data_IF_255106650578
#
_entry.id   IF_255106650578
#
_cell.length_a   1.000
_cell.length_b   1.000
_cell.length_c   1.000
_cell.angle_alpha   90.00
_cell.angle_beta   90.00
_cell.angle_gamma   90.00
#
_symmetry.space_group_name_H-M   'P 1'
#
loop_
_entity.id
_entity.type
_entity.pdbx_description
1 polymer ?
#
# COMPACT_ATOMS: atom_id res chain seq x y z
N UNK A 1 0.54 -7.49 -26.13
CA UNK A 1 0.48 -6.24 -26.53
C UNK A 1 1.91 -6.30 -26.09
N UNK A 2 3.49 -6.16 -26.82
CA UNK A 2 4.38 -5.75 -25.89
C UNK A 2 4.96 -4.54 -25.81
N UNK A 3 4.48 -3.55 -26.48
CA UNK A 3 4.61 -2.74 -26.68
C UNK A 3 3.88 -1.45 -25.37
N UNK A 4 3.37 -1.72 -24.64
CA UNK A 4 2.52 -0.71 -23.77
C UNK A 4 3.82 0.10 -23.16
N UNK A 5 3.77 1.78 -22.78
CA UNK A 5 4.31 2.08 -21.43
C UNK A 5 3.21 1.73 -19.99
N UNK A 6 4.34 1.87 -19.08
CA UNK A 6 2.93 1.79 -17.91
C UNK A 6 3.42 3.04 -17.17
N UNK A 7 2.71 3.25 -16.30
CA UNK A 7 2.69 4.75 -15.36
C UNK A 7 1.96 3.64 -14.00
N UNK A 8 2.07 3.16 -12.92
CA UNK A 8 2.16 2.94 -11.77
C UNK A 8 1.90 4.12 -10.51
N UNK A 9 0.64 3.87 -10.16
CA UNK A 9 0.44 4.84 -9.29
C UNK A 9 0.25 4.61 -8.42
N UNK A 10 1.33 5.06 -6.97
CA UNK A 10 0.53 4.40 -5.80
C UNK A 10 0.14 5.68 -4.85
N UNK A 11 -1.16 5.93 -4.00
CA UNK A 11 -1.26 7.08 -3.16
C UNK A 11 -1.03 6.03 -1.84
N UNK A 12 -0.14 6.54 -0.77
CA UNK A 12 -0.37 5.72 0.41
C UNK A 12 -1.15 6.22 1.22
N UNK A 13 -1.71 5.28 2.21
CA UNK A 13 -3.09 5.67 3.06
C UNK A 13 -3.77 5.78 2.29
N UNK A 14 -4.39 5.51 0.91
CA UNK A 14 -5.78 5.64 0.60
C UNK A 14 -6.68 4.54 0.89
N UNK A 15 -7.86 5.24 1.73
CA UNK A 15 -9.01 4.30 2.05
C UNK A 15 -10.05 3.97 0.74
N UNK A 16 -10.45 3.20 0.50
CA UNK A 16 -11.22 2.51 -0.80
C UNK A 16 -12.54 3.34 -0.69
N UNK A 17 -13.32 3.28 0.95
CA UNK A 17 -14.51 4.01 1.03
C UNK A 17 -14.43 5.55 0.95
N UNK A 18 -13.47 5.88 0.45
CA UNK A 18 -13.18 7.77 0.53
C UNK A 18 -12.93 7.87 -0.76
N UNK A 19 -12.68 6.90 -2.02
CA UNK A 19 -12.54 7.39 -3.45
C UNK A 19 -14.48 7.04 -4.33
N UNK A 20 -14.60 7.95 -4.96
CA UNK A 20 -16.05 8.35 -5.56
C UNK A 20 -16.69 6.60 -5.87
N UNK A 21 -15.63 6.63 -7.20
CA UNK A 21 -16.19 5.29 -7.72
C UNK A 21 -16.32 3.80 -7.20
N UNK A 22 -15.79 3.74 -6.26
CA UNK A 22 -16.23 2.52 -5.12
C UNK A 22 -17.23 2.90 -4.63
N UNK A 23 -18.59 3.68 -4.65
CA UNK A 23 -19.91 3.95 -4.03
C UNK A 23 -19.90 4.72 -2.76
N UNK A 24 -19.01 5.20 -2.55
CA UNK A 24 -19.02 5.84 -1.21
C UNK A 24 -19.11 7.46 -1.84
N UNK A 25 -20.17 8.34 -0.99
CA UNK A 25 -20.16 9.68 -0.12
C UNK A 25 -20.08 10.60 -1.38
N UNK A 26 -19.69 11.37 -1.21
CA UNK A 26 -19.03 13.10 -1.70
C UNK A 26 -18.33 12.40 -3.37
N UNK A 27 -18.39 13.17 -4.49
CA UNK A 27 -17.04 12.76 -5.35
C UNK A 27 -16.58 13.92 -5.24
N UNK A 28 -14.86 13.85 -3.91
CA UNK A 28 -13.70 14.32 -4.14
C UNK A 28 -12.47 13.87 -4.98
N UNK A 29 -13.10 12.74 -5.93
CA UNK A 29 -12.08 12.05 -6.38
C UNK A 29 -12.30 12.24 -8.25
N UNK A 30 -12.38 12.89 -8.97
CA UNK A 30 -13.08 12.91 -10.40
C UNK A 30 -12.40 12.45 -11.13
N UNK A 31 -10.93 12.53 -11.01
CA UNK A 31 -10.06 12.26 -11.87
C UNK A 31 -9.91 10.66 -11.69
N UNK A 32 -10.04 10.11 -10.81
CA UNK A 32 -9.50 8.61 -10.43
C UNK A 32 -11.49 8.17 -10.89
N UNK A 33 -11.87 8.65 -10.42
CA UNK A 33 -14.28 8.05 -10.76
C UNK A 33 -13.87 7.72 -12.55
N UNK A 34 -12.89 8.99 -13.04
CA UNK A 34 -12.80 8.86 -14.92
C UNK A 34 -11.42 8.00 -15.47
N UNK A 35 -10.85 7.64 -14.33
CA UNK A 35 -9.44 6.52 -14.56
C UNK A 35 -10.33 5.22 -14.63
N UNK A 36 -11.05 5.16 -13.31
CA UNK A 36 -12.03 3.80 -13.46
C UNK A 36 -13.37 3.50 -14.31
N UNK A 37 -14.06 4.52 -14.92
CA UNK A 37 -14.67 4.47 -15.91
C UNK A 37 -14.21 3.89 -17.67
N UNK A 38 -12.56 4.62 -18.02
CA UNK A 38 -12.60 4.49 -19.02
C UNK A 38 -11.40 3.36 -18.72
N UNK A 39 -11.56 2.42 -17.50
CA UNK A 39 -10.86 0.73 -17.21
C UNK A 39 -11.52 -0.24 -16.26
N UNK A 40 -10.99 -1.06 -16.23
CA UNK A 40 -11.10 -1.98 -15.08
C UNK A 40 -11.02 -2.05 -13.77
N UNK A 41 -12.45 -1.83 -13.02
CA UNK A 41 -11.95 -1.36 -11.31
C UNK A 41 -12.42 -2.61 -10.63
N UNK A 42 -11.19 -2.68 -9.60
CA UNK A 42 -11.90 -3.96 -9.00
C UNK A 42 -12.11 -3.84 -7.43
N UNK A 43 -13.30 -4.50 -7.18
CA UNK A 43 -14.04 -3.73 -6.06
C UNK A 43 -13.37 -4.25 -4.90
N UNK A 44 -12.86 -5.84 -4.67
CA UNK A 44 -11.91 -6.31 -3.56
C UNK A 44 -10.87 -6.50 -3.50
N UNK A 45 -9.95 -5.81 -3.62
CA UNK A 45 -8.46 -5.78 -3.71
C UNK A 45 -8.32 -5.16 -2.40
N UNK A 46 -7.28 -6.50 -1.56
CA UNK A 46 -6.68 -5.98 -0.45
C UNK A 46 -5.21 -6.31 -0.09
N UNK A 47 -4.53 -5.33 1.16
CA UNK A 47 -3.30 -5.15 0.91
C UNK A 47 -2.69 -7.12 2.29
N UNK A 48 -1.33 -7.19 1.59
CA UNK A 48 -1.39 -8.12 2.69
C UNK A 48 -0.60 -8.05 3.96
N UNK A 49 -0.27 -5.81 4.19
CA UNK A 49 0.37 -5.50 5.44
C UNK A 49 -0.27 -4.47 5.61
N UNK A 50 -0.14 -3.62 6.59
CA UNK A 50 -0.68 -2.29 7.15
C UNK A 50 0.53 -1.45 7.02
N UNK A 51 1.91 -1.96 6.38
CA UNK A 51 2.84 -0.62 6.20
C UNK A 51 3.79 -0.59 5.05
N UNK A 52 3.72 0.70 4.62
CA UNK A 52 4.54 1.12 3.24
C UNK A 52 5.73 0.23 3.09
N UNK A 53 6.52 -0.12 3.43
CA UNK A 53 8.05 -0.76 3.23
C UNK A 53 7.41 -2.27 2.57
N UNK A 54 6.78 -3.06 3.32
CA UNK A 54 6.51 -4.27 2.71
C UNK A 54 5.32 -3.97 2.53
N UNK A 55 4.72 -3.48 2.24
CA UNK A 55 3.30 -3.57 1.19
C UNK A 55 3.83 -3.46 -0.44
N UNK A 56 4.97 -2.39 -0.51
CA UNK A 56 5.49 -2.03 -1.40
C UNK A 56 6.45 -3.24 -1.86
N UNK A 57 7.47 -3.66 -1.19
CA UNK A 57 7.81 -5.24 -1.27
C UNK A 57 6.69 -5.99 -2.11
N UNK A 58 5.65 -6.24 -1.71
CA UNK A 58 4.53 -7.23 -1.54
C UNK A 58 4.02 -6.88 -3.42
N UNK A 59 3.45 -5.46 -3.44
CA UNK A 59 3.14 -4.92 -4.44
C UNK A 59 4.31 -5.45 -5.74
N UNK A 60 5.29 -4.87 -5.85
CA UNK A 60 6.19 -5.05 -6.85
C UNK A 60 6.96 -6.35 -7.26
N UNK A 61 7.30 -7.22 -6.22
CA UNK A 61 7.57 -8.58 -6.24
C UNK A 61 6.51 -9.44 -6.82
N UNK A 62 5.03 -9.49 -6.23
CA UNK A 62 3.99 -10.12 -6.01
C UNK A 62 4.32 -11.59 -5.05
N UNK A 63 4.90 -11.16 -3.92
CA UNK A 63 5.13 -12.08 -2.68
C UNK A 63 4.81 -11.44 -1.92
N UNK A 64 4.58 -12.71 -0.84
CA UNK A 64 3.96 -12.25 0.42
C UNK A 64 4.79 -11.68 1.16
N UNK A 65 4.73 -11.39 2.21
CA UNK A 65 5.42 -10.47 3.47
C UNK A 65 6.14 -11.49 3.88
N UNK A 66 5.48 -13.02 4.50
CA UNK A 66 6.24 -13.90 5.00
C UNK A 66 7.16 -14.99 3.82
N UNK A 67 7.22 -14.36 3.04
CA UNK A 67 7.76 -14.70 1.09
C UNK A 67 9.34 -14.28 0.93
N UNK A 68 9.32 -12.77 0.99
CA UNK A 68 10.20 -11.84 0.51
C UNK A 68 11.02 -11.82 2.33
N UNK A 69 10.09 -12.13 3.28
CA UNK A 69 10.61 -11.76 4.53
C UNK A 69 11.09 -10.43 5.15
N UNK A 70 10.29 -9.21 4.48
CA UNK A 70 9.82 -8.21 4.94
C UNK A 70 8.78 -7.90 6.07
N UNK A 71 8.67 -7.75 7.12
CA UNK A 71 7.61 -7.77 7.82
C UNK A 71 7.76 -6.01 8.75
N UNK A 72 9.11 -5.24 8.73
CA UNK A 72 8.79 -4.20 9.77
C UNK A 72 9.40 -2.80 8.61
N UNK A 73 9.43 -1.65 9.10
CA UNK A 73 8.79 -0.56 8.09
C UNK A 73 10.29 0.63 8.86
N UNK A 74 10.86 1.25 7.97
CA UNK A 74 11.28 2.90 7.95
C UNK A 74 12.67 2.43 8.89
N UNK A 75 12.99 2.64 10.00
CA UNK A 75 13.85 3.07 10.90
C UNK A 75 13.90 1.48 11.81
N UNK A 76 12.97 0.48 11.80
CA UNK A 76 12.95 -0.76 12.50
C UNK A 76 13.50 -1.57 11.67
N UNK A 77 13.50 -1.50 10.50
CA UNK A 77 14.21 -2.47 9.58
C UNK A 77 15.40 -3.38 9.75
N UNK A 78 15.52 -4.05 10.35
CA UNK A 78 16.79 -4.69 10.53
C UNK A 78 17.50 -5.08 9.76
N UNK A 79 18.93 -5.82 9.61
CA UNK A 79 19.87 -6.52 8.84
C UNK A 79 19.37 -7.90 8.48
N UNK A 80 18.68 -8.50 9.95
CA UNK A 80 18.06 -9.78 9.46
C UNK A 80 16.72 -9.64 8.25
N UNK A 81 16.60 -8.39 8.01
CA UNK A 81 15.26 -8.45 7.51
C UNK A 81 15.43 -8.26 5.48
N UNK A 82 16.62 -7.16 5.97
CA UNK A 82 17.64 -7.51 4.47
C UNK A 82 18.62 -8.32 3.98
N UNK A 83 18.63 -9.59 4.95
CA UNK A 83 19.07 -10.50 4.59
C UNK A 83 18.20 -11.50 4.27
N UNK A 84 16.69 -11.64 4.21
CA UNK A 84 16.05 -12.29 4.40
C UNK A 84 15.33 -12.24 2.54
N UNK A 85 15.20 -11.08 3.00
CA UNK A 85 15.33 -10.36 1.18
C UNK A 85 15.75 -10.80 0.23
N UNK A 86 17.37 -10.82 0.69
CA UNK A 86 18.49 -11.24 -0.78
C UNK A 86 18.34 -12.79 -0.48
N UNK A 87 18.19 -13.31 0.60
CA UNK A 87 17.62 -15.04 0.33
C UNK A 87 17.14 -15.08 -0.24
N UNK A 88 15.94 -14.54 -0.10
CA UNK A 88 14.64 -14.87 -1.12
C UNK A 88 14.41 -15.50 -2.44
N UNK A 89 15.38 -14.31 -2.96
CA UNK A 89 15.93 -14.20 -4.64
C UNK A 89 14.80 -14.17 -5.35
N UNK A 90 14.02 -13.00 -4.50
CA UNK A 90 12.75 -12.08 -4.98
C UNK A 90 13.75 -11.26 -5.90
N UNK A 91 12.67 -11.10 -6.95
CA UNK A 91 12.81 -10.08 -8.33
C UNK A 91 11.94 -9.54 -8.10
N UNK A 92 11.94 -8.05 -8.58
CA UNK A 92 11.08 -6.97 -8.51
C UNK A 92 10.76 -6.48 -10.23
N UNK A 93 9.45 -5.92 -10.21
CA UNK A 93 8.96 -5.94 -11.58
C UNK A 93 10.01 -4.81 -12.86
N UNK A 94 10.44 -3.70 -12.24
CA UNK A 94 11.36 -3.04 -12.38
C UNK A 94 11.99 -3.77 -13.05
N UNK A 95 13.17 -4.21 -12.30
CA UNK A 95 13.89 -5.38 -12.43
C UNK A 95 13.60 -6.72 -13.63
N UNK A 96 12.04 -6.88 -14.03
CA UNK A 96 11.82 -7.97 -15.03
C UNK A 96 11.77 -6.77 -16.47
N UNK A 97 11.15 -5.67 -16.13
CA UNK A 97 10.76 -4.51 -17.10
C UNK A 97 11.99 -4.51 -18.02
N UNK A 98 12.87 -4.17 -16.86
CA UNK A 98 14.22 -3.44 -17.43
C UNK A 98 15.00 -4.55 -18.77
N UNK A 99 15.23 -5.96 -17.96
CA UNK A 99 15.31 -6.83 -18.93
C UNK A 99 14.76 -6.84 -19.96
N UNK A 100 13.59 -6.13 -20.19
CA UNK A 100 12.83 -6.49 -21.65
C UNK A 100 12.58 -5.45 -22.05
N UNK A 101 13.27 -4.33 -22.06
CA UNK A 101 13.93 -2.99 -22.66
C UNK A 101 13.03 -1.54 -22.62
N UNK A 102 12.55 -1.77 -21.45
CA UNK A 102 11.76 -0.62 -20.58
C UNK A 102 12.78 0.36 -20.02
N UNK A 103 12.67 1.31 -20.55
CA UNK A 103 13.29 2.19 -19.49
C UNK A 103 12.59 2.22 -18.10
N UNK A 104 13.30 2.63 -16.60
CA UNK A 104 12.90 2.10 -15.54
C UNK A 104 12.82 3.31 -14.66
N UNK A 105 11.51 4.08 -14.22
CA UNK A 105 11.82 5.09 -13.64
C UNK A 105 11.07 5.33 -12.86
N UNK A 106 11.14 5.85 -11.27
CA UNK A 106 10.51 5.93 -10.37
C UNK A 106 10.72 7.37 -9.51
N UNK A 107 9.40 7.99 -9.67
CA UNK A 107 9.24 8.93 -8.36
C UNK A 107 8.54 9.23 -6.67
N UNK A 108 10.06 8.14 -6.13
CA UNK A 108 9.57 8.02 -4.92
C UNK A 108 10.54 8.86 -4.12
N UNK A 109 10.85 8.92 -2.15
CA UNK A 109 11.58 9.34 -1.65
C UNK A 109 12.22 8.02 -0.39
N UNK A 110 11.69 6.66 -0.81
CA UNK A 110 11.88 5.45 0.24
C UNK A 110 13.72 5.65 -0.14
N UNK A 111 13.66 5.38 -1.22
CA UNK A 111 15.11 4.51 -1.83
C UNK A 111 15.46 3.35 -1.23
N UNK A 112 16.32 2.71 -0.43
CA UNK A 112 16.72 1.77 -0.23
C UNK A 112 17.09 0.17 -1.17
N UNK A 113 16.64 -0.76 -1.24
CA UNK A 113 16.02 -1.92 -1.80
C UNK A 113 14.91 -1.55 -3.08
N UNK A 114 14.20 -0.63 -2.79
CA UNK A 114 12.80 -0.11 -3.67
C UNK A 114 13.49 0.52 -5.22
N UNK A 115 15.20 0.93 -4.71
CA UNK A 115 15.55 1.47 -6.45
C UNK A 115 15.97 0.59 -7.03
N UNK A 116 16.13 -0.46 -6.45
CA UNK A 116 16.13 -1.88 -7.30
C UNK A 116 15.68 -2.55 -8.65
N UNK A 117 16.27 -2.31 -9.68
CA UNK A 117 16.10 -2.60 -10.65
C UNK A 117 15.50 -1.48 -11.84
N UNK A 118 15.33 -0.14 -10.90
CA UNK A 118 15.19 1.31 -11.68
C UNK A 118 17.00 1.92 -12.43
N UNK A 119 16.26 2.23 -13.52
CA UNK A 119 17.25 3.27 -14.29
C UNK A 119 17.35 4.75 -13.46
N UNK A 120 16.20 5.10 -13.07
CA UNK A 120 16.15 6.79 -12.94
C UNK A 120 15.01 6.50 -11.17
N UNK A 121 16.09 6.70 -9.91
CA UNK A 121 14.96 7.12 -9.03
C UNK A 121 15.42 8.06 -8.32
N UNK A 122 14.19 8.75 -7.66
CA UNK A 122 14.35 10.21 -7.21
C UNK A 122 14.89 10.32 -5.76
N UNK A 123 14.52 9.16 -5.22
CA UNK A 123 14.60 9.37 -3.93
C UNK A 123 16.21 9.86 -2.99
N UNK A 124 15.91 10.11 -1.57
CA UNK A 124 16.37 11.16 -0.77
C UNK A 124 17.89 10.26 -0.67
N UNK A 125 19.24 11.08 -0.59
CA UNK A 125 20.76 10.36 -0.33
C UNK A 125 20.14 9.74 1.17
N UNK A 126 21.09 9.04 1.11
CA UNK A 126 21.35 7.84 2.44
C UNK A 126 21.63 8.73 3.55
N UNK A 127 22.52 9.90 3.42
CA UNK A 127 22.60 10.64 4.41
C UNK A 127 21.63 11.69 5.38
N UNK A 128 20.18 11.35 4.91
CA UNK A 128 18.70 11.75 4.96
C UNK A 128 18.26 10.61 6.19
N UNK A 129 18.38 9.79 5.38
CA UNK A 129 17.42 8.61 6.70
C UNK A 129 18.25 8.60 7.11
N UNK A 130 20.04 8.95 7.54
CA UNK A 130 21.10 8.23 8.50
C UNK A 130 20.42 9.19 9.65
N UNK A 131 20.52 10.82 9.30
CA UNK A 131 19.88 11.96 10.09
C UNK A 131 18.46 11.39 10.45
N UNK A 132 17.24 10.68 9.82
CA UNK A 132 16.22 10.96 10.32
C UNK A 132 16.06 9.31 11.25
N UNK A 133 17.09 8.76 11.20
CA UNK A 133 17.04 7.67 12.26
C UNK A 133 17.83 7.97 13.78
N UNK A 134 18.34 9.02 13.38
CA UNK A 134 18.93 9.62 14.93
C UNK A 134 18.70 10.50 15.77
N UNK A 135 16.86 11.30 14.88
CA UNK A 135 16.36 12.05 15.13
C UNK A 135 14.94 11.32 15.73
N UNK A 136 14.94 9.72 15.11
CA UNK A 136 13.39 9.27 15.19
C UNK A 136 13.34 9.19 16.99
N UNK A 137 14.51 8.84 17.62
CA UNK A 137 14.50 8.78 19.03
C UNK A 137 14.08 9.97 19.63
N UNK A 138 13.93 11.21 19.14
CA UNK A 138 12.92 12.58 20.00
C UNK A 138 11.29 13.01 18.79
N UNK A 139 10.54 12.14 18.62
CA UNK A 139 9.36 12.23 17.87
C UNK A 139 9.21 14.25 17.93
N UNK A 140 9.38 14.97 19.01
CA UNK A 140 8.47 16.34 18.73
C UNK A 140 9.77 16.83 18.43
N UNK A 141 10.69 16.75 17.89
CA UNK A 141 11.68 17.43 16.92
C UNK A 141 12.13 17.13 15.62
N UNK A 142 11.70 15.84 15.25
CA UNK A 142 11.26 15.60 14.20
C UNK A 142 10.04 16.67 13.14
N UNK A 143 9.02 16.79 13.93
CA UNK A 143 7.66 17.20 13.48
C UNK A 143 7.81 18.47 13.11
N UNK A 144 8.62 19.45 14.14
CA UNK A 144 8.97 20.84 13.88
C UNK A 144 9.93 20.76 12.87
N UNK A 145 10.67 19.85 12.41
CA UNK A 145 11.79 20.03 11.09
C UNK A 145 10.53 19.59 9.79
N UNK A 146 10.27 18.58 10.00
CA UNK A 146 9.03 18.37 8.99
C UNK A 146 8.19 19.60 8.68
N UNK A 147 7.84 20.78 9.85
CA UNK A 147 6.70 21.47 9.31
C UNK A 147 7.62 22.95 9.01
N UNK A 148 8.98 22.47 9.56
CA UNK A 148 9.94 23.70 8.65
C UNK A 148 10.43 23.47 7.01
N UNK A 149 10.70 22.49 7.16
CA UNK A 149 11.21 21.92 5.65
C UNK A 149 10.15 22.39 4.88
N UNK A 150 8.56 21.73 5.34
CA UNK A 150 7.52 22.39 4.19
C UNK A 150 6.90 24.05 4.14
N UNK A 151 7.36 24.77 5.00
CA UNK A 151 8.45 25.88 4.74
C UNK A 151 8.79 26.75 3.54
N UNK A 152 10.03 25.74 3.34
CA UNK A 152 10.94 26.02 2.72
C UNK A 152 11.08 25.51 1.68
N UNK A 153 10.08 25.23 1.33
CA UNK A 153 9.98 23.45 0.11
C UNK A 153 10.13 24.21 -1.48
N UNK A 154 9.96 25.33 -1.57
CA UNK A 154 10.31 26.04 -2.91
C UNK A 154 11.88 26.46 -3.09
N UNK A 155 12.59 26.22 -1.67
CA UNK A 155 13.96 26.52 -1.78
C UNK A 155 15.27 25.35 -1.53
N UNK A 156 14.40 24.29 -1.57
CA UNK A 156 15.24 22.63 -0.94
C UNK A 156 14.32 21.45 -1.90
N UNK A 157 14.91 21.37 -3.46
CA UNK A 157 14.25 20.70 -4.38
C UNK A 157 14.26 19.68 -3.99
N UNK A 158 15.74 19.22 -3.27
CA UNK A 158 15.74 17.48 -2.85
C UNK A 158 14.35 16.90 -2.04
N UNK A 159 14.01 18.04 -0.92
CA UNK A 159 12.69 17.67 -0.19
C UNK A 159 11.56 17.83 -1.01
N UNK A 160 11.30 18.07 -2.32
CA UNK A 160 10.27 18.20 -2.98
C UNK A 160 9.98 17.02 -3.25
N UNK A 161 10.13 15.92 -3.46
CA UNK A 161 9.41 14.62 -3.37
C UNK A 161 8.53 13.80 -2.46
N UNK A 162 8.30 15.17 -1.17
CA UNK A 162 7.46 14.69 -0.11
C UNK A 162 6.10 15.44 -0.03
N UNK A 163 5.97 16.31 -1.50
CA UNK A 163 4.89 17.07 -2.07
C UNK A 163 4.78 16.91 -3.46
N UNK A 164 3.14 16.06 -3.39
CA UNK A 164 2.90 15.60 -4.20
C UNK A 164 2.74 16.66 -6.11
N UNK A 165 2.61 17.68 -5.45
CA UNK A 165 2.58 18.92 -6.72
C UNK A 165 4.18 18.88 -7.41
N UNK A 166 5.14 18.07 -6.79
CA UNK A 166 6.47 18.20 -7.08
C UNK A 166 6.81 16.79 -7.73
N UNK A 167 6.06 15.65 -6.95
CA UNK A 167 5.90 14.35 -7.62
C UNK A 167 5.64 14.19 -9.38
N UNK A 168 4.35 14.87 -9.04
CA UNK A 168 3.56 14.76 -10.39
C UNK A 168 4.05 16.07 -11.68
N UNK A 169 5.29 17.21 -11.51
CA UNK A 169 6.10 17.89 -11.75
C UNK A 169 7.24 16.85 -12.66
N UNK A 170 7.52 16.36 -12.10
CA UNK A 170 8.90 15.17 -11.77
C UNK A 170 8.57 14.28 -12.86
N UNK A 171 7.19 13.45 -12.41
CA UNK A 171 6.69 12.35 -13.22
C UNK A 171 6.50 12.90 -14.59
N UNK A 172 5.99 14.25 -14.99
CA UNK A 172 5.76 15.05 -16.38
C UNK A 172 7.05 14.78 -17.04
N UNK A 173 8.22 15.45 -16.25
CA UNK A 173 9.17 15.85 -16.84
C UNK A 173 10.31 14.60 -17.24
N UNK A 174 9.76 13.18 -17.12
CA UNK A 174 10.32 11.71 -17.14
C UNK A 174 9.63 11.51 -17.82
N UNK A 175 8.01 11.48 -18.05
CA UNK A 175 7.34 11.36 -19.38
C UNK A 175 7.77 11.60 -20.72
N UNK A 176 7.92 13.28 -20.91
CA UNK A 176 8.40 14.47 -22.18
C UNK A 176 10.06 13.53 -22.13
N UNK A 177 10.84 13.41 -21.22
CA UNK A 177 12.32 12.71 -21.83
C UNK A 177 12.02 11.15 -22.57
N UNK A 178 11.13 10.50 -22.18
CA UNK A 178 11.61 9.20 -22.34
C UNK A 178 10.17 9.06 -23.11
N UNK A 179 9.55 9.70 -23.81
CA UNK A 179 8.34 9.51 -24.74
C UNK A 179 8.55 8.89 -25.85
N UNK A 180 9.81 8.73 -26.22
CA UNK A 180 10.02 7.71 -27.57
C UNK A 180 11.18 6.44 -27.43
N UNK A 181 11.05 5.86 -26.09
CA UNK A 181 11.34 4.80 -25.74
C UNK A 181 10.11 4.24 -24.89
N UNK A 182 9.64 2.87 -24.21
CA UNK A 182 9.18 2.28 -23.65
C UNK A 182 9.04 2.56 -22.30
N UNK A 183 8.78 2.94 -21.55
CA UNK A 183 8.78 2.95 -20.30
C UNK A 183 7.71 2.89 -18.97
N UNK A 184 8.59 2.36 -17.69
CA UNK A 184 7.85 1.77 -16.56
C UNK A 184 8.21 3.18 -15.41
N UNK A 185 6.72 3.86 -15.18
CA UNK A 185 7.56 4.64 -14.48
C UNK A 185 6.20 4.75 -13.15
N UNK A 186 6.94 4.70 -12.16
CA UNK A 186 6.03 4.54 -10.47
C UNK A 186 6.57 5.74 -9.63
N UNK A 187 5.45 6.37 -9.84
CA UNK A 187 5.02 7.57 -8.92
C UNK A 187 3.87 7.44 -7.69
N UNK A 188 4.69 7.97 -6.75
CA UNK A 188 4.60 7.47 -5.05
C UNK A 188 3.97 9.17 -4.56
N UNK A 189 2.67 9.00 -4.42
CA UNK A 189 1.99 9.90 -3.55
C UNK A 189 1.82 9.82 -1.92
N UNK A 190 2.32 10.77 -1.54
CA UNK A 190 1.88 10.51 0.26
C UNK A 190 1.15 11.57 0.97
N UNK A 191 0.42 12.23 0.25
CA UNK A 191 -0.11 13.38 1.29
C UNK A 191 -1.32 12.97 1.97
N UNK A 192 -1.84 11.40 1.85
CA UNK A 192 -2.91 11.05 2.16
C UNK A 192 -2.31 10.27 3.23
N UNK A 193 -1.16 10.48 3.97
CA UNK A 193 -0.60 9.56 4.90
C UNK A 193 -0.59 11.22 5.73
N UNK A 194 -0.38 10.31 7.57
CA UNK A 194 -0.27 11.45 8.45
C UNK A 194 0.74 12.13 8.00
N UNK A 195 1.01 13.91 8.44
CA UNK A 195 -0.42 14.64 8.85
C UNK A 195 -0.74 15.38 7.99
N UNK A 196 -0.97 14.75 7.00
CA UNK A 196 -2.39 15.54 5.75
C UNK A 196 -1.68 16.87 5.37
N UNK A 197 -0.55 16.94 4.76
CA UNK A 197 0.11 18.10 4.37
C UNK A 197 -0.25 18.88 3.33
N UNK A 198 -1.50 18.07 2.75
CA UNK A 198 -1.51 18.42 1.35
C UNK A 198 -1.99 20.06 1.61
N UNK A 199 -2.02 21.37 0.38
CA UNK A 199 -1.83 22.57 0.26
C UNK A 199 -3.32 22.70 1.08
N UNK A 200 -4.08 23.05 1.90
CA UNK A 200 -5.32 23.53 2.19
C UNK A 200 -6.33 23.82 0.92
N UNK A 201 -7.42 23.45 1.09
CA UNK A 201 -8.73 23.43 -0.32
C UNK A 201 -9.56 24.08 1.01
N UNK A 202 -9.97 25.28 1.08
CA UNK A 202 -10.73 25.77 1.87
C UNK A 202 -12.47 25.59 1.88
N UNK A 203 -12.05 25.02 0.22
CA UNK A 203 -13.41 24.06 0.53
C UNK A 203 -14.09 22.94 0.62
N UNK A 204 -13.20 22.21 1.19
CA UNK A 204 -12.79 21.04 1.74
C UNK A 204 -12.81 21.19 3.23
N UNK A 205 -12.09 22.50 3.73
CA UNK A 205 -12.19 22.70 5.35
C UNK A 205 -13.66 23.09 5.91
N UNK A 206 -14.51 23.39 4.96
CA UNK A 206 -15.75 23.60 5.01
C UNK A 206 -17.26 22.50 4.73
N UNK A 207 -16.16 21.61 4.84
CA UNK A 207 -16.86 19.84 4.92
C UNK A 207 -18.05 19.83 6.31
N UNK A 208 -19.02 19.11 5.93
CA UNK A 208 -19.74 18.84 7.09
C UNK A 208 -19.35 17.97 8.54
N UNK A 209 -18.33 16.84 7.93
CA UNK A 209 -17.70 16.16 8.53
C UNK A 209 -17.26 16.87 9.95
N UNK A 210 -16.55 18.07 9.22
CA UNK A 210 -15.97 18.89 10.22
C UNK A 210 -16.93 19.18 11.63
N UNK A 211 -18.20 19.63 11.14
CA UNK A 211 -19.46 19.72 11.99
C UNK A 211 -19.94 18.91 13.04
N UNK A 212 -19.70 17.37 12.37
CA UNK A 212 -20.05 16.17 13.55
C UNK A 212 -19.53 15.80 14.51
N UNK A 213 -18.72 15.92 14.61
CA UNK A 213 -17.30 15.30 15.66
C UNK A 213 -16.57 16.67 16.32
N UNK A 214 -17.01 17.38 16.67
CA UNK A 214 -16.32 18.79 17.59
C UNK A 214 -15.67 18.03 18.75
N UNK A 215 -14.87 17.00 19.10
CA UNK A 215 -14.38 16.31 19.81
C UNK A 215 -12.64 16.83 19.60
N UNK A 216 -12.39 17.63 20.33
CA UNK A 216 -10.66 18.07 20.42
C UNK A 216 -9.80 17.34 20.75
N UNK A 217 -8.33 17.37 20.34
CA UNK A 217 -7.26 16.62 20.55
C UNK A 217 -7.63 16.05 22.11
N UNK A 218 -7.33 17.27 22.90
CA UNK A 218 -6.47 17.30 24.24
C UNK A 218 -8.09 16.70 25.44
N UNK A 219 -9.03 16.87 24.40
CA UNK A 219 -10.15 16.11 25.29
C UNK A 219 -9.76 14.13 25.25
N UNK A 220 -9.83 13.63 23.95
CA UNK A 220 -9.31 12.73 23.68
C UNK A 220 -8.28 12.31 25.05
N UNK A 221 -7.16 13.09 24.84
CA UNK A 221 -5.81 12.57 25.61
C UNK A 221 -6.78 12.72 27.24
N UNK A 222 -7.55 13.26 27.88
CA UNK A 222 -7.83 13.49 28.90
C UNK A 222 -8.85 12.43 29.24
N UNK A 223 -9.16 11.83 28.13
CA UNK A 223 -10.15 10.23 27.95
C UNK A 223 -9.69 9.12 28.27
N UNK A 224 -8.41 8.81 27.55
CA UNK A 224 -7.79 7.87 27.27
C UNK A 224 -6.24 8.10 27.62
N UNK A 225 -5.65 8.49 28.54
CA UNK A 225 -4.20 8.74 28.98
C UNK A 225 -3.85 7.66 28.79
N UNK A 226 -3.71 7.00 28.88
CA UNK A 226 -2.84 5.85 28.42
C UNK A 226 -2.72 5.19 27.11
N UNK A 227 -3.24 5.75 26.46
CA UNK A 227 -3.13 5.48 24.69
C UNK A 227 -2.22 6.24 24.26
N UNK A 228 -0.70 5.71 23.92
CA UNK A 228 -0.39 7.35 23.10
C UNK A 228 -0.58 6.88 22.28
N UNK A 229 -0.90 8.07 21.44
CA UNK A 229 -1.83 8.37 19.68
C UNK A 229 -0.67 9.25 19.06
N UNK A 230 0.37 8.22 18.87
CA UNK A 230 1.49 8.65 17.98
C UNK A 230 1.18 9.06 16.99
N UNK A 231 0.54 9.07 16.26
CA UNK A 231 0.26 9.86 14.84
C UNK A 231 -0.50 11.34 14.95
N UNK A 232 -1.19 11.01 16.45
CA UNK A 232 -2.00 12.67 16.96
C UNK A 232 -1.04 13.51 17.48
N UNK A 233 0.62 13.49 17.46
CA UNK A 233 1.50 13.90 17.79
C UNK A 233 1.91 14.86 17.17
N UNK A 234 1.36 14.59 15.36
CA UNK A 234 1.82 15.47 14.59
C UNK A 234 0.94 16.34 14.39
N UNK A 235 -0.48 16.70 14.91
CA UNK A 235 -1.48 17.86 14.66
C UNK A 235 -1.17 18.48 15.95
N UNK A 236 -1.89 19.39 15.75
CA UNK A 236 -1.73 20.72 16.78
C UNK A 236 -3.09 20.64 18.19
N UNK A 237 -2.94 20.96 19.04
CA UNK A 237 -3.36 20.24 20.00
C UNK A 237 -5.10 20.37 20.24
N UNK A 238 -5.12 22.50 18.91
CA UNK A 238 -6.63 22.59 19.37
C UNK A 238 -7.31 22.18 18.36
N UNK A 239 -6.92 21.51 17.35
CA UNK A 239 -7.59 20.68 15.86
C UNK A 239 -8.52 19.82 16.94
N UNK A 240 -9.76 19.99 16.03
CA UNK A 240 -11.16 18.74 16.59
C UNK A 240 -10.48 17.87 15.15
N UNK A 241 -11.11 16.80 16.20
CA UNK A 241 -11.35 15.56 15.19
C UNK A 241 -11.66 15.63 13.86
N UNK A 242 -13.17 16.46 13.56
CA UNK A 242 -13.15 17.26 12.35
C UNK A 242 -12.70 17.25 11.34
N UNK A 243 -11.86 18.50 12.13
CA UNK A 243 -10.61 19.01 11.23
C UNK A 243 -9.66 18.20 10.30
N UNK A 244 -9.42 17.60 11.21
CA UNK A 244 -8.48 16.37 10.52
C UNK A 244 -8.86 15.19 9.40
N UNK A 245 -10.23 14.82 10.01
CA UNK A 245 -10.58 14.15 8.90
C UNK A 245 -10.86 15.23 7.31
N UNK A 246 -11.50 16.09 7.41
CA UNK A 246 -11.27 17.23 6.71
C UNK A 246 -9.94 17.29 5.72
N UNK A 247 -8.63 17.40 6.79
CA UNK A 247 -7.54 17.66 5.86
C UNK A 247 -7.22 16.24 5.22
N UNK A 248 -7.64 15.12 5.68
CA UNK A 248 -7.36 13.59 4.84
C UNK A 248 -8.47 13.66 3.42
N UNK A 249 -9.70 14.03 3.86
CA UNK A 249 -10.18 13.95 2.58
C UNK A 249 -10.00 15.77 1.34
N UNK A 250 -9.57 16.56 1.89
CA UNK A 250 -8.59 17.38 0.95
C UNK A 250 -7.27 16.98 0.45
N UNK A 251 -6.29 16.08 1.46
CA UNK A 251 -5.18 15.61 0.60
C UNK A 251 -5.87 14.69 -0.54
N UNK A 252 -7.20 13.60 -0.42
CA UNK A 252 -7.42 13.00 -1.57
C UNK A 252 -7.63 13.56 -2.54
N UNK A 253 -8.03 14.81 -2.30
CA UNK A 253 -9.18 15.89 -3.53
C UNK A 253 -7.69 16.52 -4.28
N UNK A 254 -6.63 16.80 -3.80
CA UNK A 254 -5.70 17.39 -3.97
C UNK A 254 -5.04 16.40 -4.60
N UNK A 255 -4.61 15.08 -4.23
CA UNK A 255 -3.88 14.53 -5.45
C UNK A 255 -4.77 13.17 -6.43
N UNK A 256 -6.11 13.48 -6.52
CA UNK A 256 -6.74 13.61 -7.39
C UNK A 256 -6.46 14.19 -8.65
N UNK A 257 -6.83 15.70 -8.28
CA UNK A 257 -5.95 16.57 -9.18
C UNK A 257 -4.67 16.15 -9.95
N UNK A 258 -3.39 16.05 -9.05
CA UNK A 258 -2.97 16.00 -9.51
C UNK A 258 -2.22 14.37 -10.27
N UNK A 259 -3.57 13.24 -10.53
CA UNK A 259 -3.55 12.60 -11.07
C UNK A 259 -4.13 12.73 -12.31
N UNK A 260 -5.15 14.08 -12.10
CA UNK A 260 -5.65 14.54 -13.48
C UNK A 260 -4.26 15.35 -14.63
N UNK A 261 -3.92 15.60 -13.95
CA UNK A 261 -2.58 16.56 -14.52
C UNK A 261 -1.83 15.12 -15.05
N UNK A 262 -1.05 14.23 -14.45
CA UNK A 262 -0.78 12.91 -15.00
C UNK A 262 -1.52 12.83 -16.09
N UNK A 263 -2.76 12.27 -16.23
CA UNK A 263 -3.42 11.75 -17.24
C UNK A 263 -3.53 12.81 -18.77
N UNK A 264 -3.81 14.38 -18.46
CA UNK A 264 -3.89 15.13 -19.17
C UNK A 264 -2.27 15.31 -20.09
N UNK A 265 -1.04 15.40 -19.24
CA UNK A 265 0.07 14.91 -19.75
C UNK A 265 -0.08 13.77 -21.02
N UNK A 266 -0.19 12.83 -20.62
CA UNK A 266 -0.42 11.49 -21.50
C UNK A 266 -1.25 11.89 -22.64
N UNK A 267 -2.46 12.03 -22.62
CA UNK A 267 -3.04 12.83 -24.17
C UNK A 267 -2.24 14.31 -24.63
N UNK A 268 -1.89 15.04 -24.11
CA UNK A 268 -0.93 16.09 -25.00
C UNK A 268 0.20 15.61 -25.87
N UNK A 269 0.86 14.69 -25.13
CA UNK A 269 1.78 13.83 -25.50
C UNK A 269 1.69 12.56 -26.10
N UNK A 270 -0.09 12.36 -26.55
CA UNK A 270 0.02 11.28 -27.59
C UNK A 270 -0.02 9.61 -27.48
N UNK A 271 0.56 9.38 -25.40
CA UNK A 271 0.95 8.93 -25.19
C UNK A 271 -0.45 7.94 -24.42
N UNK A 272 -1.50 8.20 -24.18
CA UNK A 272 -2.67 7.96 -23.46
C UNK A 272 -2.80 6.40 -23.90
N UNK A 273 -3.19 5.92 -25.31
CA UNK A 273 -3.49 4.57 -25.85
C UNK A 273 -2.73 3.55 -25.47
N UNK A 274 -1.36 4.46 -25.44
CA UNK A 274 -0.32 3.42 -25.68
C UNK A 274 0.14 3.09 -24.61
N UNK A 275 -0.50 3.53 -23.39
CA UNK A 275 0.09 3.74 -21.30
C UNK A 275 -1.07 2.28 -20.55
N UNK A 276 -0.10 1.20 -20.12
CA UNK A 276 -1.05 0.94 -19.13
C UNK A 276 -1.07 1.88 -17.64
N UNK A 277 -1.68 2.20 -17.26
CA UNK A 277 -2.00 2.80 -16.02
C UNK A 277 -2.48 2.01 -14.85
N UNK A 278 -1.77 2.27 -13.81
CA UNK A 278 -2.06 1.01 -12.64
C UNK A 278 -2.61 1.90 -11.24
N UNK A 279 -3.60 2.47 -10.63
CA UNK A 279 -3.84 3.14 -9.64
C UNK A 279 -4.11 1.90 -8.25
N UNK A 280 -3.23 2.49 -7.44
CA UNK A 280 -3.81 1.02 -6.28
C UNK A 280 -3.67 2.33 -5.12
N UNK A 281 -3.57 2.11 -3.40
CA UNK A 281 -3.01 2.27 -2.40
C UNK A 281 -2.08 0.97 -1.86
N UNK A 282 -1.23 1.33 -0.89
CA UNK A 282 -0.48 0.15 -0.39
C UNK A 282 -0.90 -0.23 0.79
N UNK A 283 -1.98 0.67 1.57
CA UNK A 283 -2.27 0.51 2.91
C UNK A 283 -3.64 1.01 3.05
N UNK A 284 -4.66 0.79 4.08
CA UNK A 284 -5.31 2.24 4.47
C UNK A 284 -4.88 3.22 5.40
N UNK A 285 -5.98 3.65 6.14
CA UNK A 285 -5.60 4.35 7.96
C UNK A 285 -7.03 4.13 8.41
N UNK A 286 -6.66 3.57 9.53
CA UNK A 286 -7.55 3.99 10.57
C UNK A 286 -7.75 5.76 11.05
N UNK A 287 -9.08 6.52 10.87
CA UNK A 287 -8.84 7.88 11.31
C UNK A 287 -9.47 7.85 12.37
N UNK A 288 -10.36 6.75 13.09
CA UNK A 288 -10.95 7.15 14.22
C UNK A 288 -11.26 6.01 14.69
N UNK A 289 -11.16 5.16 13.49
CA UNK A 289 -12.35 3.32 14.01
C UNK A 289 -10.92 2.51 14.69
N UNK A 290 -12.04 2.03 15.76
CA UNK A 290 -11.34 0.88 16.68
C UNK A 290 -10.48 1.52 17.93
N UNK A 291 -10.88 2.78 17.93
CA UNK A 291 -9.94 3.40 19.21
C UNK A 291 -8.31 3.93 18.38
N UNK A 292 -8.13 3.54 17.15
CA UNK A 292 -6.94 4.15 16.69
C UNK A 292 -7.19 4.99 15.57
N UNK A 293 -6.31 6.35 15.99
CA UNK A 293 -6.36 7.69 15.28
C UNK A 293 -5.83 8.11 14.60
N UNK A 294 -5.60 8.07 13.16
CA UNK A 294 -4.76 8.69 12.20
C UNK A 294 -3.66 7.99 12.12
N UNK A 295 -3.53 6.38 12.06
CA UNK A 295 -2.95 5.73 11.90
C UNK A 295 -3.18 4.32 11.23
N UNK A 296 -2.25 3.10 11.27
CA UNK A 296 -2.18 2.20 10.49
C UNK A 296 -1.77 0.69 11.24
N UNK A 297 -2.48 1.13 12.74
CA UNK A 297 -2.59 -0.27 13.06
C UNK A 297 -3.25 -1.38 13.56
N UNK A 298 -3.43 -2.94 13.39
CA UNK A 298 -4.14 -3.54 13.26
C UNK A 298 -4.79 -4.48 12.01
N UNK A 299 -5.25 -5.43 11.81
CA UNK A 299 -5.60 -5.71 10.33
C UNK A 299 -6.89 -5.70 10.07
N UNK A 300 -7.66 -4.68 10.21
CA UNK A 300 -9.17 -4.22 9.74
C UNK A 300 -9.10 -3.29 8.24
N UNK A 301 -10.21 -3.64 8.02
CA UNK A 301 -10.52 -3.26 6.50
C UNK A 301 -10.23 -1.78 5.75
N UNK A 302 -10.41 -0.71 7.12
CA UNK A 302 -10.11 0.48 6.55
C UNK A 302 -8.73 0.12 6.80
N UNK A 303 -7.66 -0.44 6.87
CA UNK A 303 -6.47 -0.46 6.81
C UNK A 303 -6.19 -1.33 5.68
N UNK A 304 -6.79 -2.62 5.23
CA UNK A 304 -6.70 -3.49 3.89
C UNK A 304 -7.09 -3.43 2.73
N UNK A 305 -8.48 -3.00 3.18
CA UNK A 305 -9.01 -2.42 1.75
C UNK A 305 -8.36 -1.85 0.83
N UNK A 306 -8.45 -1.58 -0.25
CA UNK A 306 -7.39 -0.78 -0.85
C UNK A 306 -7.92 -1.11 -2.41
N UNK A 307 -8.26 0.77 -3.01
CA UNK A 307 -8.73 0.74 -4.27
C UNK A 307 -7.71 0.08 -5.18
N UNK A 308 -8.45 -0.94 -6.38
CA UNK A 308 -6.93 -1.09 -7.32
C UNK A 308 -7.90 -0.48 -9.32
N UNK A 309 -7.42 0.03 -9.74
CA UNK A 309 -7.98 0.23 -11.06
C UNK A 309 -6.44 0.23 -11.86
N UNK A 310 -6.97 -0.50 -13.18
CA UNK A 310 -6.10 -1.06 -14.45
C UNK A 310 -7.13 0.03 -15.42
N UNK A 311 -6.13 0.67 -16.49
CA UNK A 311 -6.60 1.93 -17.44
C UNK A 311 -5.54 1.19 -18.32
N UNK A 312 -6.14 0.57 -19.65
CA UNK A 312 -5.58 0.88 -21.16
C UNK A 312 -5.59 -0.44 -21.51
N UNK A 313 -4.69 -0.78 -22.60
CA UNK A 313 -4.68 -2.12 -23.59
C UNK A 313 -4.96 -3.69 -22.80
N UNK A 314 -5.76 -4.48 -22.96
CA UNK A 314 -6.06 -5.93 -21.38
C UNK A 314 -6.83 -5.48 -20.44
N UNK A 315 -7.87 -4.47 -20.30
CA UNK A 315 -8.59 -3.96 -19.42
C UNK A 315 -9.80 -3.48 -19.83
N UNK A 316 -11.00 -3.90 -19.67
CA UNK A 316 -12.17 -3.57 -20.69
C UNK A 316 -12.90 -2.08 -19.83
N UNK A 317 -12.90 -1.22 -20.62
CA UNK A 317 -13.64 0.14 -20.25
C UNK A 317 -14.84 -0.20 -19.28
N UNK A 318 -15.13 0.39 -18.48
CA UNK A 318 -16.15 0.29 -17.46
C UNK A 318 -16.89 -1.12 -16.64
N UNK A 319 -15.14 -1.95 -16.30
CA UNK A 319 -16.03 -2.83 -16.17
C UNK A 319 -15.09 -3.11 -14.68
N UNK A 320 -16.59 -3.69 -13.98
CA UNK A 320 -16.17 -3.80 -12.41
C UNK A 320 -15.98 -5.37 -12.01
N UNK A 321 -15.08 -5.94 -11.50
CA UNK A 321 -14.48 -6.97 -11.07
C UNK A 321 -14.60 -6.82 -9.67
N UNK A 322 -15.98 -7.91 -8.98
CA UNK A 322 -16.26 -8.20 -7.94
C UNK A 322 -15.13 -9.47 -7.15
N UNK A 323 -14.71 -10.36 -8.07
CA UNK A 323 -13.54 -11.61 -7.47
C UNK A 323 -12.85 -10.74 -6.45
N UNK A 324 -12.25 -11.41 -5.34
CA UNK A 324 -11.44 -10.89 -4.40
C UNK A 324 -9.89 -11.16 -5.01
N UNK A 325 -9.05 -10.21 -4.73
CA UNK A 325 -7.70 -10.13 -5.33
C UNK A 325 -6.51 -9.53 -4.11
N UNK A 326 -5.64 -10.07 -4.31
CA UNK A 326 -4.40 -9.17 -3.17
C UNK A 326 -3.25 -8.39 -3.65
N UNK A 327 -2.82 -7.64 -3.57
CA UNK A 327 -1.57 -7.03 -4.01
C UNK A 327 -0.38 -7.74 -4.86
N UNK A 328 -0.38 -9.33 -4.05
CA UNK A 328 0.58 -10.23 -4.89
C UNK A 328 0.23 -10.68 -6.38
N UNK A 329 -1.24 -10.47 -6.86
CA UNK A 329 -1.47 -10.92 -7.82
C UNK A 329 -1.22 -9.57 -8.98
N UNK A 330 -0.56 -8.13 -8.50
CA UNK A 330 -0.94 -7.41 -9.18
C UNK A 330 0.40 -7.70 -10.73
N UNK A 331 1.38 -8.18 -9.69
CA UNK A 331 2.68 -8.43 -10.87
C UNK A 331 2.00 -9.35 -11.41
N UNK A 332 1.43 -10.74 -11.45
CA UNK A 332 1.59 -11.53 -12.37
C UNK A 332 0.51 -11.37 -13.57
N UNK A 333 -0.27 -10.24 -13.20
CA UNK A 333 -1.48 -9.72 -14.09
C UNK A 333 -0.79 -8.87 -15.06
N UNK A 334 -0.40 -7.86 -14.80
CA UNK A 334 0.56 -6.67 -15.30
C UNK A 334 1.49 -7.71 -16.57
N UNK A 335 2.53 -8.93 -15.94
CA UNK A 335 3.39 -9.66 -16.80
C UNK A 335 2.26 -10.80 -17.92
N UNK A 336 0.93 -11.15 -17.49
CA UNK A 336 0.58 -11.88 -18.28
C UNK A 336 -0.02 -10.83 -19.42
N UNK A 337 -0.50 -9.86 -19.17
CA UNK A 337 -0.93 -8.93 -20.04
C UNK A 337 -0.51 -8.01 -20.97
N UNK A 338 0.93 -8.09 -20.60
CA UNK A 338 1.85 -7.69 -21.61
C UNK A 338 2.99 -9.17 -22.16
N UNK A 339 1.88 -10.07 -22.38
CA UNK A 339 2.72 -11.42 -22.72
C UNK A 339 3.58 -12.21 -22.48
N UNK A 340 4.01 -11.78 -21.32
CA UNK A 340 5.21 -12.12 -20.45
C UNK A 340 5.56 -13.37 -19.88
N UNK A 341 6.12 -14.83 -20.17
CA UNK A 341 5.54 -16.21 -19.87
C UNK A 341 5.99 -15.51 -18.00
N UNK A 342 5.10 -16.18 -17.41
CA UNK A 342 5.24 -16.02 -15.83
C UNK A 342 5.89 -17.41 -15.16
N UNK A 343 5.44 -18.11 -16.13
CA UNK A 343 6.20 -19.76 -15.84
C UNK A 343 7.31 -19.62 -15.14
N UNK A 344 7.65 -20.29 -14.00
CA UNK A 344 9.13 -20.38 -13.03
C UNK A 344 9.34 -18.80 -12.43
N UNK A 345 8.62 -18.14 -12.57
CA UNK A 345 9.17 -16.94 -11.91
C UNK A 345 8.46 -17.10 -10.46
N UNK A 346 9.37 -16.43 -9.84
CA UNK A 346 9.04 -16.97 -8.05
C UNK A 346 8.01 -15.62 -7.89
N UNK A 347 6.91 -15.97 -8.10
CA UNK A 347 5.32 -15.29 -7.73
C UNK A 347 4.56 -16.15 -6.54
N UNK A 348 3.87 -15.16 -5.98
CA UNK A 348 2.95 -16.13 -5.29
C UNK A 348 1.73 -15.74 -5.28
N UNK A 349 1.63 -14.49 -5.98
CA UNK A 349 0.00 -14.11 -6.62
C UNK A 349 -0.13 -14.70 -8.02
N UNK A 350 -1.49 -14.70 -8.46
CA UNK A 350 -2.30 -15.11 -9.54
C UNK A 350 -2.14 -14.21 -10.65
N UNK A 351 -2.42 -14.59 -11.70
CA UNK A 351 -2.86 -14.20 -12.56
C UNK A 351 -4.50 -13.29 -12.49
N UNK A 352 -5.16 -12.52 -12.64
CA UNK A 352 -6.62 -11.93 -12.61
C UNK A 352 -7.43 -12.12 -13.77
N UNK A 353 -6.50 -12.41 -14.98
CA UNK A 353 -7.50 -12.25 -16.13
C UNK A 353 -8.41 -13.02 -16.52
N UNK A 354 -8.59 -13.86 -15.61
CA UNK A 354 -9.89 -15.15 -15.92
C UNK A 354 -10.83 -14.24 -15.33
N UNK A 355 -11.03 -13.48 -14.23
CA UNK A 355 -11.55 -12.32 -13.67
C UNK A 355 -12.20 -11.21 -14.94
N UNK A 356 -11.07 -10.74 -15.73
CA UNK A 356 -11.46 -9.52 -16.30
C UNK A 356 -12.37 -10.31 -17.42
N UNK A 357 -11.68 -11.76 -17.82
CA UNK A 357 -12.47 -12.22 -19.01
C UNK A 357 -13.69 -13.08 -18.48
N UNK A 358 -14.35 -12.67 -17.25
CA UNK A 358 -15.49 -13.62 -17.05
C UNK A 358 -15.66 -15.26 -16.99
N UNK A 359 -14.48 -15.33 -17.08
CA UNK A 359 -14.40 -17.29 -17.12
C UNK A 359 -14.10 -17.66 -15.44
N UNK A 360 -14.13 -16.75 -14.80
CA UNK A 360 -14.45 -17.13 -13.39
C UNK A 360 -15.09 -16.10 -12.07
N UNK A 361 -15.85 -16.35 -11.31
CA UNK A 361 -16.19 -15.19 -10.57
C UNK A 361 -15.36 -14.95 -9.50
N UNK A 362 -14.15 -16.05 -9.10
CA UNK A 362 -13.97 -15.86 -7.87
C UNK A 362 -12.22 -16.80 -8.22
N UNK A 363 -11.12 -16.28 -7.49
CA UNK A 363 -9.83 -17.28 -7.90
C UNK A 363 -9.34 -17.36 -6.25
N UNK A 364 -9.69 -16.51 -5.41
CA UNK A 364 -9.01 -17.10 -3.89
C UNK A 364 -10.34 -16.60 -3.34
N UNK A 365 -10.59 -17.70 -2.16
CA UNK A 365 -11.45 -17.69 -1.34
C UNK A 365 -11.17 -17.04 0.05
N UNK A 366 -9.97 -17.11 0.36
CA UNK A 366 -9.27 -16.42 1.78
C UNK A 366 -8.23 -15.50 1.20
N UNK A 367 -7.77 -14.04 1.76
CA UNK A 367 -7.31 -13.15 1.50
C UNK A 367 -6.32 -13.08 3.24
N UNK A 368 -5.16 -12.69 3.17
CA UNK A 368 -4.01 -13.17 4.07
C UNK A 368 -3.49 -12.13 4.78
N UNK A 369 -3.43 -11.42 5.86
CA UNK A 369 -2.31 -10.19 6.26
C UNK A 369 -1.83 -10.12 7.42
N UNK A 370 -0.87 -9.60 7.29
CA UNK A 370 0.47 -9.76 8.31
C UNK A 370 0.33 -8.12 8.74
N UNK A 371 0.50 -8.11 10.33
CA UNK A 371 1.58 -7.16 10.86
C UNK A 371 2.28 -7.42 11.90
N UNK A 372 3.44 -6.39 11.51
CA UNK A 372 5.03 -6.20 11.64
C UNK A 372 5.49 -4.89 12.15
N UNK A 373 4.80 -4.34 12.21
CA UNK A 373 5.03 -2.75 12.96
C UNK A 373 4.63 -2.57 14.27
N UNK A 374 3.71 -1.73 14.00
CA UNK A 374 2.96 -1.89 15.81
C UNK A 374 2.82 -3.36 16.50
N UNK A 375 1.96 -3.81 15.87
CA UNK A 375 1.57 -5.24 16.87
C UNK A 375 2.86 -6.27 15.78
N UNK A 376 2.36 -7.49 16.47
CA UNK A 376 2.48 -8.66 15.61
C UNK A 376 0.95 -9.47 15.48
N UNK A 377 0.41 -9.20 14.34
CA UNK A 377 -1.16 -9.65 14.68
C UNK A 377 -0.77 -10.59 13.14
N UNK A 378 -2.25 -10.94 12.61
CA UNK A 378 -2.28 -12.01 12.20
C UNK A 378 -3.94 -11.97 11.49
N UNK A 379 -4.31 -11.68 9.98
CA UNK A 379 -5.72 -11.78 9.41
C UNK A 379 -5.76 -13.17 8.58
N UNK A 380 -7.05 -13.54 8.57
CA UNK A 380 -7.65 -14.35 7.58
C UNK A 380 -8.89 -13.85 7.24
N UNK A 381 -9.16 -13.30 5.92
CA UNK A 381 -10.50 -12.78 5.83
C UNK A 381 -11.07 -13.99 4.45
N UNK A 382 -12.25 -14.10 4.58
CA UNK A 382 -12.92 -14.45 3.62
C UNK A 382 -14.12 -13.72 3.50
N UNK A 383 -14.97 -14.02 2.28
CA UNK A 383 -16.20 -12.82 1.71
C UNK A 383 -17.15 -12.75 2.97
N UNK A 384 -17.47 -14.14 4.39
CA UNK A 384 -18.31 -13.73 5.21
C UNK A 384 -17.82 -13.47 6.60
N UNK A 385 -16.55 -13.59 6.38
CA UNK A 385 -15.58 -13.87 8.24
C UNK A 385 -14.66 -13.36 7.57
N UNK A 386 -13.64 -12.42 9.12
CA UNK A 386 -12.91 -12.21 9.28
C UNK A 386 -12.49 -12.66 10.84
N UNK A 387 -11.10 -13.29 10.90
CA UNK A 387 -10.27 -13.53 12.09
C UNK A 387 -9.23 -13.43 12.38
N UNK A 388 -8.55 -11.84 12.94
CA UNK A 388 -7.46 -11.32 13.27
C UNK A 388 -7.24 -12.09 14.41
N UNK A 389 -5.86 -12.56 14.54
CA UNK A 389 -4.71 -13.34 16.07
C UNK A 389 -3.84 -12.69 16.18
N UNK A 390 -3.09 -12.57 17.83
CA UNK A 390 -1.52 -12.85 17.12
C UNK A 390 -1.29 -14.17 18.21
N UNK A 391 -0.13 -14.24 18.42
CA UNK A 391 0.55 -15.35 18.57
C UNK A 391 0.49 -15.64 19.93
N UNK A 392 0.78 -14.21 21.19
CA UNK A 392 0.95 -14.35 22.22
C UNK A 392 0.28 -12.92 22.40
N UNK A 393 -0.71 -12.54 24.21
CA UNK A 393 -0.64 -11.37 24.22
C UNK A 393 0.54 -10.18 24.34
N UNK A 394 1.91 -10.65 24.62
CA UNK A 394 3.20 -9.70 23.83
C UNK A 394 3.19 -9.70 23.06
N UNK A 395 3.00 -9.90 21.69
CA UNK A 395 2.33 -10.59 20.45
C UNK A 395 1.96 -8.94 20.07
N UNK A 396 0.67 -9.41 20.84
CA UNK A 396 -0.34 -8.34 20.53
C UNK A 396 -0.09 -7.35 20.93
N UNK A 397 0.85 -6.39 22.01
CA UNK A 397 1.07 -5.27 22.31
C UNK A 397 1.49 -4.19 21.40
N UNK A 398 1.32 -3.32 20.92
CA UNK A 398 1.72 -1.97 20.19
C UNK A 398 3.10 -1.89 20.84
N UNK A 399 4.07 -1.87 20.10
CA UNK A 399 5.54 -1.12 20.16
C UNK A 399 5.64 0.28 20.35
N UNK A 400 4.36 1.05 20.28
CA UNK A 400 4.59 2.10 20.72
C UNK A 400 3.48 2.78 22.06
N UNK A 401 2.99 2.46 21.88
CA UNK A 401 1.89 3.09 23.10
C UNK A 401 1.68 1.78 24.08
N UNK A 402 2.12 0.61 24.05
CA UNK A 402 2.06 -0.65 24.83
C UNK A 402 0.62 -1.33 25.04
N UNK A 403 -0.59 -1.11 24.48
CA UNK A 403 -1.95 -0.96 24.59
C UNK A 403 -1.58 -2.40 23.69
N UNK A 404 -2.91 -3.01 23.90
CA UNK A 404 -3.92 -3.90 22.67
C UNK A 404 -4.69 -2.79 21.97
N UNK A 405 -4.74 -2.59 20.39
CA UNK A 405 -6.04 -2.58 19.81
C UNK A 405 -6.68 -3.43 19.48
N UNK A 406 -7.78 -3.51 19.91
CA UNK A 406 -8.68 -4.74 19.75
C UNK A 406 -8.11 -5.47 20.85
N UNK A 407 -8.40 -6.93 20.56
CA UNK A 407 -8.24 -7.68 21.46
C UNK A 407 -6.94 -8.91 20.38
N UNK A 408 -6.26 -9.81 21.30
CA UNK A 408 -5.42 -10.70 21.40
C UNK A 408 -5.89 -11.52 20.19
N UNK A 409 -7.45 -11.79 19.78
CA UNK A 409 -8.42 -12.83 18.76
C UNK A 409 -8.98 -12.27 18.74
N UNK A 410 -9.47 -11.97 17.49
CA UNK A 410 -11.18 -11.23 17.24
C UNK A 410 -11.48 -12.27 15.76
N UNK A 411 -12.92 -12.15 16.30
CA UNK A 411 -13.19 -12.77 14.73
C UNK A 411 -14.99 -11.59 14.88
N UNK A 412 -15.08 -11.40 13.03
CA UNK A 412 -16.12 -10.60 12.66
C UNK A 412 -17.20 -10.91 11.66
N UNK A 413 -18.28 -11.45 11.65
CA UNK A 413 -19.15 -11.42 10.56
C UNK A 413 -19.13 -10.23 9.94
N UNK A 414 -18.71 -10.54 8.71
CA UNK A 414 -18.81 -9.50 7.72
C UNK A 414 -20.13 -8.90 6.71
N UNK A 415 -21.01 -9.95 6.54
CA UNK A 415 -22.10 -9.35 6.25
C UNK A 415 -22.97 -8.70 7.29
N UNK A 416 -22.65 -8.78 8.51
CA UNK A 416 -23.89 -8.37 9.28
C UNK A 416 -22.91 -7.15 10.05
N UNK A 417 -21.76 -7.17 10.49
CA UNK A 417 -20.69 -5.63 10.89
C UNK A 417 -19.46 -5.80 9.79
N UNK A 418 -19.59 -5.09 8.77
CA UNK A 418 -18.95 -4.54 7.78
C UNK A 418 -17.84 -3.86 8.71
N UNK A 419 -17.84 -3.41 9.50
CA UNK A 419 -17.30 -2.17 10.54
C UNK A 419 -16.26 -2.91 11.30
N UNK A 420 -16.58 -4.72 11.58
CA UNK A 420 -15.69 -5.17 12.45
C UNK A 420 -15.41 -4.29 13.32
N UNK A 421 -16.65 -4.08 14.31
CA UNK A 421 -16.96 -3.33 15.69
C UNK A 421 -17.26 -4.72 16.84
N UNK A 422 -17.62 -5.58 16.59
CA UNK A 422 -18.53 -6.57 17.25
C UNK A 422 -17.64 -7.50 17.45
N UNK A 423 -16.67 -8.36 18.48
CA UNK A 423 -16.02 -9.52 18.39
C UNK A 423 -16.80 -10.51 18.23
N UNK A 424 -17.35 -11.66 17.63
CA UNK A 424 -18.48 -12.48 17.83
C UNK A 424 -17.54 -14.12 18.05
N UNK A 425 -16.32 -13.88 18.82
CA UNK A 425 -15.77 -15.15 18.59
C UNK A 425 -15.91 -15.79 20.08
N UNK A 426 -16.26 -15.27 21.00
CA UNK A 426 -16.95 -16.20 22.01
C UNK A 426 -18.16 -17.34 21.81
N UNK A 427 -18.76 -16.73 20.42
CA UNK A 427 -20.03 -17.43 19.72
C UNK A 427 -19.90 -18.25 19.33
N UNK A 428 -18.59 -17.77 18.12
CA UNK A 428 -18.28 -18.98 17.36
C UNK A 428 -16.97 -19.54 17.18
N UNK A 429 -16.67 -19.94 18.16
CA UNK A 429 -15.13 -20.34 18.65
C UNK A 429 -14.68 -21.19 17.77
N UNK A 430 -15.92 -22.33 17.07
CA UNK A 430 -15.01 -23.08 16.27
C UNK A 430 -14.78 -22.82 14.65
N UNK A 431 -15.62 -21.39 14.33
CA UNK A 431 -15.07 -20.78 13.31
C UNK A 431 -14.02 -19.83 13.19
N UNK A 432 -13.49 -19.50 14.69
CA UNK A 432 -12.35 -19.26 15.01
C UNK A 432 -11.33 -19.76 14.51
N UNK A 433 -11.63 -20.96 15.66
CA UNK A 433 -9.94 -22.27 15.04
C UNK A 433 -9.85 -22.52 13.48
N UNK A 434 -11.19 -22.66 12.98
CA UNK A 434 -10.83 -23.03 11.30
C UNK A 434 -10.02 -21.75 10.26
N UNK A 435 -10.68 -20.74 10.52
CA UNK A 435 -9.73 -19.75 9.65
C UNK A 435 -8.19 -19.49 10.56
N UNK A 436 -8.25 -19.31 11.69
CA UNK A 436 -6.57 -19.75 11.86
C UNK A 436 -5.95 -21.28 11.58
N UNK A 437 -6.34 -22.19 11.41
CA UNK A 437 -6.03 -23.82 10.85
C UNK A 437 -5.57 -22.85 9.11
N UNK A 438 -6.50 -22.36 8.61
CA UNK A 438 -6.33 -22.12 7.22
C UNK A 438 -5.32 -20.96 7.28
N UNK A 439 -5.29 -19.88 8.30
CA UNK A 439 -3.72 -19.29 8.48
C UNK A 439 -2.63 -20.57 8.21
N UNK A 440 -2.44 -20.88 9.71
CA UNK A 440 -1.31 -22.16 9.78
C UNK A 440 -0.96 -22.65 8.49
N UNK A 441 -1.74 -23.23 7.92
CA UNK A 441 -1.73 -24.55 6.48
C UNK A 441 -1.09 -23.21 5.49
N UNK A 442 -1.50 -22.28 5.10
CA UNK A 442 -0.90 -21.55 3.70
C UNK A 442 0.02 -21.03 4.62
N UNK A 443 0.65 -20.34 5.45
CA UNK A 443 1.96 -19.99 6.23
C UNK A 443 2.96 -21.46 6.04
N UNK A 444 2.22 -22.55 6.25
CA UNK A 444 3.61 -23.65 6.63
C UNK A 444 3.61 -23.97 4.80
N UNK A 445 2.68 -23.72 4.05
CA UNK A 445 2.80 -24.04 2.71
C UNK A 445 3.68 -23.37 2.35
N UNK A 446 4.07 -22.40 2.14
CA UNK A 446 4.86 -20.98 1.72
C UNK A 446 6.16 -20.70 1.90
N UNK A 447 6.28 -21.59 3.22
CA UNK A 447 7.25 -21.79 4.30
C UNK A 447 8.37 -23.33 3.75
N UNK A 448 7.35 -23.67 3.41
CA UNK A 448 8.18 -25.40 3.13
C UNK A 448 8.61 -25.25 1.17
N UNK A 449 7.53 -24.65 0.04
CA UNK A 449 7.82 -24.15 -0.71
C UNK A 449 9.17 -22.65 -0.95
N UNK A 450 9.45 -22.40 -0.34
CA UNK A 450 10.94 -21.76 0.56
C UNK A 450 11.97 -22.55 0.27
N UNK A 451 11.67 -23.16 1.63
CA UNK A 451 12.51 -23.87 2.14
C UNK A 451 12.97 -25.29 0.87
N UNK A 452 12.07 -25.49 -0.38
CA UNK A 452 12.35 -26.42 -1.26
C UNK A 452 12.88 -25.58 -2.24
N UNK A 453 12.90 -24.73 -2.86
CA UNK A 453 13.16 -23.68 -3.48
C UNK A 453 14.86 -23.40 -3.05
N UNK A 454 15.37 -22.96 -2.19
CA UNK A 454 16.92 -23.02 -1.20
C UNK A 454 17.25 -24.25 -1.61
N UNK A 455 17.03 -25.46 -1.50
CA UNK A 455 17.71 -26.64 -1.84
C UNK A 455 17.69 -26.82 -2.92
N UNK A 456 16.82 -26.47 -4.40
CA UNK A 456 17.07 -26.51 -5.45
C UNK A 456 18.16 -25.38 -6.36
N UNK A 457 18.28 -24.73 -5.49
CA UNK A 457 19.49 -23.49 -5.80
C UNK A 457 20.72 -24.31 -4.96
N UNK A 458 20.64 -24.62 -4.00
CA UNK A 458 22.01 -25.10 -3.57
C UNK A 458 22.24 -26.28 -4.27
N UNK A 459 21.34 -26.82 -4.99
CA UNK A 459 21.69 -28.65 -5.61
C UNK A 459 22.57 -27.71 -7.33
N UNK A 460 21.80 -26.53 -7.88
CA UNK A 460 22.36 -26.25 -9.25
C UNK A 460 23.74 -25.61 -9.09
N UNK A 461 23.72 -24.81 -7.98
CA UNK A 461 25.10 -24.14 -7.66
C UNK A 461 25.89 -25.10 -7.03
N UNK A 462 26.00 -26.04 -6.84
CA UNK A 462 26.52 -27.80 -6.82
C UNK A 462 26.92 -28.16 -7.92
N UNK A 463 26.09 -28.31 -8.57
CA UNK A 463 26.12 -28.92 -9.91
C UNK A 463 27.29 -28.45 -11.13
N UNK A 464 26.99 -27.02 -11.08
CA UNK A 464 27.66 -25.85 -11.82
C UNK A 464 29.34 -26.20 -11.42
N UNK A 465 29.77 -25.88 -10.01
CA UNK A 465 30.92 -25.50 -9.76
C UNK A 465 31.82 -27.51 -10.04
N UNK A 466 30.65 -28.46 -10.10
CA UNK A 466 31.26 -29.23 -10.75
C UNK A 466 31.13 -30.28 -11.85
N UNK A 467 30.98 -28.38 -13.00
CA UNK A 467 31.26 -28.89 -14.67
C UNK A 467 29.67 -29.66 -14.81
N UNK A 468 29.02 -30.25 -14.23
CA UNK A 468 27.72 -30.82 -14.74
C UNK A 468 26.50 -30.34 -15.29
N UNK A 469 26.17 -28.82 -15.28
CA UNK A 469 25.57 -28.13 -16.23
C UNK A 469 26.26 -26.95 -16.00
#
# INVERSE_FOLDING_TARGET
MDDSNIVFIIVDALRTDKVGCYGHGKTITSNIDDLAREGTLFENNYACINVTDPSLTTIFSGRYPISHGLINHGPHIREDDLRKLSESGTRFLPEILRTKGYATLAVDWLGRWHKQGYDYYSGLRPAFFRMMRMLSHRPSKIFTLIKLLYLYRKAIPELGVLYDEVITSQAIELMKKFQKQKFFLFVHYWGTHAPYISPENPQILESPQSEEIDLTRSLIKSVAPNREMYHLRWFDEDLTIGEILSRYEGAINFIDGQIGELMNELDELGLRENTLVVLTSDHGESLTEHGIYFDHHGLYDVSLHVPLIFRGSGFPEDLRVSGTIQHVDIVPTILNNLNYNVRGMNLDGKDTSPLIRGEAEEFRTEVYAEEAEAQRKRAVRTRDYKYIFAPSEAAAKCQYCNCIHGEVKELYDLRKDPQEVENILNDEKERGKELKNKFLNWSRKLKQEKLERERIREKIGKLKKLGKI
#
